data_IF_241911385720
#
_entry.id   IF_241911385720
#
_cell.length_a   1.000
_cell.length_b   1.000
_cell.length_c   1.000
_cell.angle_alpha   90.00
_cell.angle_beta   90.00
_cell.angle_gamma   90.00
#
_symmetry.space_group_name_H-M   'P 1'
#
loop_
_entity.id
_entity.type
_entity.pdbx_description
1 polymer ?
#
# COMPACT_ATOMS: atom_id res chain seq x y z
N UNK A 1 10.79 -6.96 5.70
CA UNK A 1 10.01 -5.64 5.62
C UNK A 1 8.96 -5.82 5.25
N UNK A 2 7.66 -5.26 4.31
CA UNK A 2 7.22 -5.10 3.51
C UNK A 2 5.44 -4.16 3.97
N UNK A 3 5.92 -3.03 2.36
CA UNK A 3 4.65 -1.93 2.15
C UNK A 3 3.80 -2.38 2.02
N UNK A 4 2.80 -2.25 2.46
CA UNK A 4 0.98 -3.39 1.90
C UNK A 4 0.76 -1.84 1.25
N UNK A 5 0.57 -2.27 0.18
CA UNK A 5 -0.32 -0.80 -1.07
C UNK A 5 -1.54 -0.71 -0.96
N UNK A 6 -2.33 0.07 -1.28
CA UNK A 6 -3.56 0.19 -0.97
C UNK A 6 -4.89 -0.66 -1.17
N UNK A 7 -4.43 -1.24 -1.99
CA UNK A 7 -5.28 -2.09 -2.45
C UNK A 7 -5.58 -3.76 -1.60
N UNK A 8 -4.30 -3.75 -0.90
CA UNK A 8 -4.41 -4.93 -0.19
C UNK A 8 -4.75 -4.35 1.03
N UNK A 9 -4.84 -3.34 1.78
CA UNK A 9 -5.51 -2.92 3.14
C UNK A 9 -7.21 -2.98 2.53
N UNK A 10 -7.78 -2.16 1.24
CA UNK A 10 -9.02 -2.32 1.06
C UNK A 10 -9.40 -3.97 0.95
N UNK A 11 -8.74 -4.83 0.79
CA UNK A 11 -9.13 -6.19 0.38
C UNK A 11 -9.23 -6.51 2.17
N UNK A 12 -8.15 -6.06 3.13
CA UNK A 12 -8.88 -6.87 4.32
C UNK A 12 -9.28 -6.13 4.90
N UNK A 13 -10.28 -4.93 4.42
CA UNK A 13 -11.34 -3.99 5.34
C UNK A 13 -12.45 -4.60 5.00
N UNK A 14 -12.42 -5.72 4.19
CA UNK A 14 -13.94 -6.14 3.40
C UNK A 14 -14.65 -6.68 4.72
N UNK A 15 -15.36 -7.38 4.77
CA UNK A 15 -16.48 -8.13 5.38
C UNK A 15 -15.45 -9.50 5.35
N UNK A 16 -15.90 -9.96 4.43
CA UNK A 16 -15.21 -10.94 3.78
C UNK A 16 -14.00 -11.17 2.56
N UNK A 17 -12.57 -10.77 2.97
CA UNK A 17 -11.85 -10.98 2.43
C UNK A 17 -11.64 -11.66 1.87
N UNK A 18 -10.86 -11.66 0.26
CA UNK A 18 -10.61 -12.90 -0.85
C UNK A 18 -9.39 -13.99 0.25
N UNK A 19 -9.73 -14.94 -0.02
CA UNK A 19 -9.37 -15.86 0.87
C UNK A 19 -7.53 -16.29 1.03
N UNK A 20 -6.95 -16.23 -0.48
CA UNK A 20 -5.69 -16.10 -0.03
C UNK A 20 -5.07 -15.16 0.39
N UNK A 21 -5.64 -13.46 0.17
CA UNK A 21 -4.76 -12.64 0.90
C UNK A 21 -4.86 -12.86 2.36
N UNK A 22 -6.08 -12.99 3.13
CA UNK A 22 -6.10 -13.32 4.15
C UNK A 22 -4.92 -14.17 4.68
N UNK A 23 -4.82 -15.52 4.11
CA UNK A 23 -3.82 -16.58 4.54
C UNK A 23 -2.67 -15.53 4.15
N UNK A 24 -2.16 -15.05 3.34
CA UNK A 24 -0.71 -14.86 3.14
C UNK A 24 -0.79 -13.32 4.53
N UNK A 25 -1.54 -12.66 4.58
CA UNK A 25 -1.75 -11.30 6.07
C UNK A 25 -1.65 -12.11 6.68
N UNK A 26 -1.91 -13.18 7.54
CA UNK A 26 -1.78 -14.29 8.45
C UNK A 26 -0.47 -14.66 8.67
N UNK A 27 -0.06 -15.34 7.45
CA UNK A 27 1.36 -15.71 7.82
C UNK A 27 2.27 -14.71 8.17
N UNK A 28 1.97 -13.43 7.61
CA UNK A 28 3.44 -12.59 8.20
C UNK A 28 3.30 -12.14 9.99
N UNK A 29 4.41 -11.98 9.95
CA UNK A 29 4.75 -11.47 11.67
C UNK A 29 4.34 -9.66 11.33
N UNK A 30 3.74 -9.58 11.97
CA UNK A 30 2.52 -8.18 12.60
C UNK A 30 3.54 -7.08 12.11
N UNK A 31 5.06 -6.98 13.11
CA UNK A 31 5.44 -5.78 12.97
C UNK A 31 6.49 -6.09 11.66
N UNK A 32 6.63 -6.99 10.67
CA UNK A 32 7.06 -6.63 9.35
C UNK A 32 6.03 -5.82 8.62
N UNK A 33 4.75 -5.54 8.91
CA UNK A 33 4.25 -4.66 7.69
C UNK A 33 4.22 -3.29 8.01
N UNK A 34 4.04 -2.65 7.08
CA UNK A 34 4.26 -1.55 7.13
C UNK A 34 3.29 -0.60 6.18
N UNK A 35 2.38 0.63 6.39
CA UNK A 35 1.71 1.46 5.55
C UNK A 35 2.69 2.80 5.35
N UNK A 36 2.10 3.29 4.33
CA UNK A 36 2.38 4.66 3.85
C UNK A 36 1.42 5.73 4.42
N UNK A 37 2.00 6.84 4.21
CA UNK A 37 0.79 7.67 4.55
C UNK A 37 0.10 8.63 3.39
N UNK A 38 0.83 7.58 1.87
CA UNK A 38 -0.18 7.84 1.02
C UNK A 38 -1.17 6.78 0.97
N UNK A 39 -0.76 5.53 1.32
CA UNK A 39 -2.52 4.63 1.52
C UNK A 39 -3.24 5.09 2.16
N UNK A 40 -2.56 6.14 3.46
CA UNK A 40 -3.77 6.41 4.27
C UNK A 40 -4.48 7.37 3.82
N UNK A 41 -3.50 7.94 2.86
CA UNK A 41 -4.56 9.48 2.14
C UNK A 41 -5.85 9.07 1.52
N UNK A 42 -5.25 7.95 0.41
CA UNK A 42 -6.30 7.39 -0.24
C UNK A 42 -7.37 6.68 0.47
N UNK A 43 -7.20 6.20 2.07
CA UNK A 43 -8.33 5.30 2.11
C UNK A 43 -9.29 5.93 3.10
N UNK A 44 -8.54 7.61 3.33
CA UNK A 44 -9.35 8.44 4.31
C UNK A 44 -10.06 9.54 2.96
N UNK A 45 -9.41 9.68 2.22
CA UNK A 45 -10.01 10.13 0.80
C UNK A 45 -11.59 9.07 0.10
N UNK A 46 -11.55 8.27 0.24
CA UNK A 46 -12.35 7.18 -0.04
C UNK A 46 -13.57 6.79 1.38
N UNK A 47 -13.24 7.10 1.94
CA UNK A 47 -14.46 7.04 3.28
C UNK A 47 -14.98 8.17 3.55
N UNK A 48 -14.45 9.32 3.22
CA UNK A 48 -15.17 10.78 3.54
C UNK A 48 -15.99 11.23 2.33
N UNK A 49 -15.41 10.62 0.97
CA UNK A 49 -15.88 10.54 0.22
C UNK A 49 -17.77 9.79 0.10
N UNK A 50 -17.75 8.95 0.80
CA UNK A 50 -19.06 7.82 0.95
C UNK A 50 -20.41 8.92 1.29
N UNK A 51 -21.85 8.75 0.96
CA UNK A 51 -22.70 9.56 1.67
C UNK A 51 -22.79 9.38 2.94
N UNK A 52 -23.15 9.89 3.84
CA UNK A 52 -23.66 9.66 5.45
C UNK A 52 -24.24 8.18 5.53
N UNK A 53 -24.01 8.00 6.74
CA UNK A 53 -24.70 6.06 6.59
C UNK A 53 -23.64 5.29 7.17
N UNK A 54 -24.54 4.11 7.35
CA UNK A 54 -23.70 3.11 7.86
C UNK A 54 -22.70 2.52 7.69
N UNK A 55 -22.70 2.23 6.31
CA UNK A 55 -21.53 1.89 5.50
C UNK A 55 -20.23 2.90 5.93
N UNK A 56 -20.39 3.95 5.44
CA UNK A 56 -19.26 4.95 6.21
C UNK A 56 -19.10 5.56 7.41
N UNK A 57 -19.91 5.15 8.84
CA UNK A 57 -19.41 4.86 9.86
C UNK A 57 -18.40 3.37 10.32
N UNK A 58 -18.78 2.21 9.23
CA UNK A 58 -18.33 1.37 9.70
C UNK A 58 -17.02 1.19 9.15
N UNK A 59 -16.95 1.77 7.74
CA UNK A 59 -15.16 1.91 7.33
C UNK A 59 -14.36 2.57 8.05
N UNK A 60 -14.50 3.69 8.31
CA UNK A 60 -14.01 4.89 9.00
C UNK A 60 -13.96 4.08 10.46
N UNK A 61 -14.57 3.34 11.26
CA UNK A 61 -14.22 2.53 12.43
C UNK A 61 -12.99 1.93 11.72
N UNK A 62 -13.83 0.52 11.17
CA UNK A 62 -12.58 -0.51 10.70
C UNK A 62 -10.98 0.28 10.30
N UNK A 63 -11.19 1.21 9.71
CA UNK A 63 -9.86 2.10 9.48
C UNK A 63 -9.11 2.26 10.69
N UNK A 64 -9.93 3.27 11.78
CA UNK A 64 -9.61 3.62 12.86
C UNK A 64 -9.07 2.49 13.89
N UNK A 65 -9.31 1.19 13.27
CA UNK A 65 -8.85 0.00 14.53
C UNK A 65 -7.73 -0.73 13.63
N UNK A 66 -7.55 -0.60 12.64
CA UNK A 66 -6.67 -0.91 11.63
C UNK A 66 -5.39 -0.09 12.10
N UNK A 67 -5.97 1.24 11.88
CA UNK A 67 -4.63 2.08 12.19
C UNK A 67 -4.09 2.08 13.76
N UNK A 68 -4.43 1.90 14.43
CA UNK A 68 -4.47 1.57 16.33
C UNK A 68 -3.21 0.38 16.05
N UNK A 69 -3.26 -0.74 15.14
CA UNK A 69 -2.83 -2.15 14.99
C UNK A 69 -1.35 -1.30 14.28
N UNK A 70 -0.95 -0.34 13.23
CA UNK A 70 0.08 0.10 12.77
C UNK A 70 0.83 1.57 13.18
N UNK A 71 0.51 1.60 14.33
CA UNK A 71 0.52 3.08 15.04
C UNK A 71 1.97 3.59 14.58
N UNK A 72 3.31 3.05 14.92
CA UNK A 72 4.60 3.38 14.65
C UNK A 72 5.32 2.97 13.27
N UNK A 73 4.41 2.37 12.47
CA UNK A 73 4.60 1.51 11.13
C UNK A 73 4.01 2.52 10.12
N UNK A 74 3.68 4.00 10.09
CA UNK A 74 2.16 3.93 8.90
C UNK A 74 3.81 5.38 8.54
N UNK A 75 4.41 5.42 7.16
CA UNK A 75 5.80 5.75 6.86
C UNK A 75 5.19 6.99 5.77
N UNK A 76 6.17 7.75 6.29
CA UNK A 76 6.00 9.23 5.15
C UNK A 76 6.72 9.49 4.17
N UNK A 77 5.58 10.15 3.05
CA UNK A 77 6.44 10.78 1.86
C UNK A 77 7.85 11.75 2.40
N UNK A 78 8.93 11.07 3.15
CA UNK A 78 9.70 12.21 3.45
C UNK A 78 10.79 12.49 1.92
N UNK A 79 11.92 13.36 2.45
CA UNK A 79 12.72 13.90 1.52
C UNK A 79 13.54 12.09 0.64
N UNK A 80 14.14 11.36 1.62
CA UNK A 80 14.40 10.40 0.84
C UNK A 80 13.52 9.78 0.13
N UNK A 81 12.40 9.39 0.56
CA UNK A 81 11.47 9.01 -0.58
C UNK A 81 11.76 9.84 -1.65
N UNK A 82 11.05 11.52 -2.05
CA UNK A 82 11.11 11.94 -2.77
C UNK A 82 11.93 12.07 -3.99
N UNK A 83 13.65 12.04 -3.54
CA UNK A 83 14.62 11.50 -4.07
C UNK A 83 14.49 10.00 -5.03
N UNK A 84 14.17 8.94 -3.93
CA UNK A 84 13.68 7.45 -4.70
C UNK A 84 12.88 7.81 -6.12
N UNK A 85 11.88 8.63 -5.66
CA UNK A 85 10.76 8.62 -6.82
C UNK A 85 11.37 9.04 -7.90
N UNK A 86 12.18 10.29 -8.13
CA UNK A 86 12.81 10.41 -9.06
C UNK A 86 13.26 9.49 -10.12
N UNK A 87 14.09 8.65 -9.15
CA UNK A 87 14.79 7.39 -9.85
C UNK A 87 14.24 6.79 -10.61
N UNK A 88 13.06 5.90 -9.84
CA UNK A 88 12.26 5.63 -10.32
C UNK A 88 11.33 5.49 -11.34
N UNK A 89 10.87 7.20 -10.87
CA UNK A 89 10.19 7.36 -12.43
C UNK A 89 10.66 7.25 -13.45
N UNK A 90 12.36 7.91 -13.24
CA UNK A 90 12.96 7.71 -14.78
C UNK A 90 12.98 6.48 -15.38
N UNK A 91 13.63 5.57 -14.24
CA UNK A 91 13.45 4.15 -14.93
C UNK A 91 12.41 3.59 -15.40
N UNK A 92 11.08 3.84 -15.00
CA UNK A 92 10.24 2.99 -15.35
C UNK A 92 9.68 4.13 -16.89
N UNK A 93 9.83 5.33 -17.05
CA UNK A 93 9.96 6.21 -18.15
C UNK A 93 11.02 5.49 -19.22
N UNK A 94 11.70 5.07 -19.00
CA UNK A 94 12.63 4.70 -19.63
C UNK A 94 12.60 3.42 -20.24
N UNK A 95 11.92 2.77 -19.84
CA UNK A 95 11.38 1.21 -20.04
C UNK A 95 10.09 1.48 -20.83
N UNK A 96 9.68 2.65 -21.13
CA UNK A 96 8.41 3.23 -21.99
C UNK A 96 7.10 2.70 -20.84
N UNK A 97 6.85 3.02 -19.83
CA UNK A 97 5.96 2.93 -19.01
C UNK A 97 5.76 4.27 -17.87
N UNK A 98 4.72 4.36 -17.85
CA UNK A 98 4.19 5.10 -16.87
C UNK A 98 4.28 4.80 -15.87
N UNK A 99 4.50 5.62 -14.85
CA UNK A 99 4.67 5.21 -13.28
C UNK A 99 3.17 6.18 -12.72
N UNK A 100 2.14 5.55 -12.22
CA UNK A 100 0.97 6.64 -11.65
C UNK A 100 0.94 6.71 -10.10
N UNK A 101 1.17 8.16 -10.03
CA UNK A 101 1.53 9.02 -9.11
C UNK A 101 1.04 8.28 -7.41
N UNK A 102 0.23 7.44 -7.32
CA UNK A 102 0.27 7.62 -5.82
C UNK A 102 1.08 5.76 -5.57
N UNK A 103 1.33 5.18 -6.81
CA UNK A 103 1.86 3.67 -6.67
C UNK A 103 2.99 4.18 -6.93
N UNK A 104 3.63 5.55 -7.50
CA UNK A 104 4.77 6.19 -7.71
C UNK A 104 5.71 6.54 -6.53
N UNK A 105 4.71 6.87 -5.35
CA UNK A 105 4.47 7.61 -4.14
C UNK A 105 5.18 6.19 -2.99
N UNK A 106 4.34 5.33 -3.41
CA UNK A 106 3.96 4.16 -2.38
C UNK A 106 5.65 3.72 -2.58
N UNK A 107 5.92 3.09 -3.85
CA UNK A 107 6.92 2.31 -4.35
C UNK A 107 8.46 3.24 -4.33
N UNK A 108 8.49 4.49 -3.96
CA UNK A 108 9.42 5.48 -3.19
C UNK A 108 9.79 5.20 -1.71
N UNK A 109 8.45 5.52 -1.07
CA UNK A 109 8.48 4.89 0.36
C UNK A 109 9.53 3.45 0.52
N UNK A 110 8.68 2.82 0.00
CA UNK A 110 9.45 1.35 -0.02
C UNK A 110 10.81 1.42 -0.34
N UNK A 111 11.06 1.90 -1.43
CA UNK A 111 12.42 1.64 -1.92
C UNK A 111 13.47 2.34 -0.72
N UNK A 112 13.12 3.66 -0.74
CA UNK A 112 14.06 4.18 0.34
C UNK A 112 14.30 3.55 1.99
N UNK A 113 13.63 2.79 2.20
CA UNK A 113 13.57 1.74 3.35
C UNK A 113 14.11 0.51 2.59
N UNK A 114 14.45 0.42 1.64
CA UNK A 114 14.87 -1.16 1.53
C UNK A 114 13.50 -2.15 1.74
N UNK A 115 12.78 -1.77 1.58
CA UNK A 115 11.74 -2.91 1.52
C UNK A 115 11.09 -2.76 1.03
N UNK A 116 10.16 -3.99 0.64
CA UNK A 116 9.19 -4.54 -0.54
C UNK A 116 8.03 -3.90 0.19
N UNK A 117 6.74 -4.15 -2.02
CA UNK A 117 5.71 -3.52 -2.06
C UNK A 117 5.02 -5.07 -1.91
N UNK A 118 3.92 -4.91 -1.19
CA UNK A 118 2.87 -5.77 -1.35
C UNK A 118 1.62 -5.34 -2.32
N UNK A 119 1.74 -5.70 -3.36
CA UNK A 119 0.21 -5.54 -4.19
C UNK A 119 -0.53 -6.68 -5.61
N UNK A 120 -1.50 -6.07 -5.81
CA UNK A 120 -1.95 -6.68 -6.31
C UNK A 120 -1.50 -6.43 -8.27
N UNK A 121 -1.50 -4.85 -8.16
CA UNK A 121 -0.75 -4.38 -9.50
C UNK A 121 0.50 -4.45 -9.19
N UNK A 122 0.96 -5.18 -9.69
CA UNK A 122 2.57 -5.61 -9.75
C UNK A 122 3.16 -4.51 -10.97
N UNK A 123 2.25 -4.51 -12.02
CA UNK A 123 3.07 -3.85 -13.51
C UNK A 123 4.00 -2.54 -13.29
N UNK A 124 3.57 -1.84 -12.47
CA UNK A 124 4.30 -0.64 -12.31
C UNK A 124 5.23 -0.81 -11.65
N UNK A 125 5.75 -1.63 -10.18
CA UNK A 125 6.76 -1.57 -9.17
C UNK A 125 7.81 -2.37 -10.16
N UNK A 126 7.41 -3.66 -10.57
CA UNK A 126 8.22 -4.06 -11.88
C UNK A 126 8.86 -2.88 -12.92
N UNK A 127 8.08 -2.75 -13.30
CA UNK A 127 8.86 -1.61 -14.61
C UNK A 127 9.65 -0.49 -13.70
N UNK A 128 9.56 -0.22 -12.27
CA UNK A 128 10.84 0.71 -12.06
C UNK A 128 11.64 -0.10 -10.99
N UNK A 129 11.51 -1.43 -11.06
CA UNK A 129 12.56 -2.16 -10.54
C UNK A 129 12.64 -2.20 -8.92
N UNK A 130 10.88 -1.86 -8.73
CA UNK A 130 10.88 -2.35 -7.16
C UNK A 130 10.47 -3.56 -6.45
N UNK A 131 10.61 -4.48 -5.94
CA UNK A 131 10.66 -5.80 -5.05
C UNK A 131 9.06 -5.90 -4.93
N UNK A 132 8.68 -6.77 -5.53
CA UNK A 132 6.59 -6.81 -4.80
C UNK A 132 6.33 -8.34 -5.07
N UNK A 133 5.45 -8.31 -4.23
CA UNK A 133 4.97 -9.48 -3.82
C UNK A 133 3.35 -9.76 -4.33
N UNK A 134 2.55 -10.24 -5.05
CA UNK A 134 1.15 -10.27 -4.96
C UNK A 134 0.38 -11.20 -4.13
N UNK A 135 -0.27 -10.99 -3.20
CA UNK A 135 -0.88 -11.28 -1.94
C UNK A 135 -2.13 -12.49 -2.46
N UNK A 136 -2.81 -11.97 -3.67
CA UNK A 136 -3.69 -12.61 -4.50
C UNK A 136 -3.08 -13.78 -5.50
N UNK A 137 -1.94 -14.05 -5.62
CA UNK A 137 -1.53 -15.33 -6.08
C UNK A 137 -0.16 -15.86 -5.53
N UNK A 138 -0.26 -15.70 -4.07
CA UNK A 138 0.69 -15.94 -3.45
C UNK A 138 0.20 -17.63 -2.72
N UNK A 139 1.34 -18.26 -2.48
CA UNK A 139 0.40 -19.71 -1.90
C UNK A 139 2.19 -20.27 -1.20
#
# INVERSE_FOLDING_TARGET
>A
MIVLDTNVISEAMKPAPDAAVRAWLNDQVAETLYLSSVTLAELLFGIRALPAGKRKNMLDRTLNELLALFQDRVLPFDTDAARHYADLAVTAQNGGRGFPTPDGYIAAIAASRGFIVASRDTSPYEAAGVAVIDPWKSR
#
